data_IF_002461605645
#
_entry.id   IF_002461605645
#
_cell.length_a   1.000
_cell.length_b   1.000
_cell.length_c   1.000
_cell.angle_alpha   90.00
_cell.angle_beta   90.00
_cell.angle_gamma   90.00
#
_symmetry.space_group_name_H-M   'P 1'
#
loop_
_entity.id
_entity.type
_entity.pdbx_description
1 polymer ?
#
# COMPACT_ATOMS: atom_id res chain seq x y z
N UNK A 1 -10.79 -9.42 -28.02
CA UNK A 1 -10.55 -8.73 -27.16
C UNK A 1 -12.02 -8.89 -25.95
N UNK A 2 -13.28 -9.17 -27.01
CA UNK A 2 -14.52 -9.22 -26.13
C UNK A 2 -15.15 -10.57 -25.67
N UNK A 3 -14.76 -11.56 -26.09
CA UNK A 3 -15.01 -12.78 -25.57
C UNK A 3 -13.68 -12.99 -24.46
N UNK A 4 -12.62 -12.24 -24.61
CA UNK A 4 -11.93 -12.35 -23.35
C UNK A 4 -12.65 -11.67 -21.78
N UNK A 5 -13.28 -10.75 -21.69
CA UNK A 5 -14.06 -10.07 -21.19
C UNK A 5 -15.12 -11.13 -20.64
N UNK A 6 -15.99 -11.49 -21.72
CA UNK A 6 -17.16 -12.89 -21.20
C UNK A 6 -16.53 -13.78 -20.47
N UNK A 7 -15.41 -14.63 -21.00
CA UNK A 7 -14.73 -15.59 -20.16
C UNK A 7 -13.99 -15.68 -18.68
N UNK A 8 -13.80 -14.51 -18.89
CA UNK A 8 -13.32 -14.19 -17.65
C UNK A 8 -14.41 -13.69 -16.35
N UNK A 9 -15.15 -13.22 -16.70
CA UNK A 9 -16.50 -12.59 -16.32
C UNK A 9 -17.26 -14.04 -15.70
N UNK A 10 -17.20 -15.10 -16.54
CA UNK A 10 -18.17 -16.17 -16.43
C UNK A 10 -17.57 -17.11 -14.83
N UNK A 11 -16.03 -17.07 -15.21
CA UNK A 11 -15.65 -18.11 -14.62
C UNK A 11 -14.41 -17.34 -13.17
N UNK A 12 -15.14 -16.45 -13.33
CA UNK A 12 -14.60 -15.69 -11.75
C UNK A 12 -13.00 -15.40 -11.43
N UNK A 13 -12.78 -15.63 -12.35
CA UNK A 13 -11.44 -15.62 -12.74
C UNK A 13 -10.66 -14.47 -12.17
N UNK A 14 -9.38 -14.38 -11.07
CA UNK A 14 -8.57 -13.28 -10.29
C UNK A 14 -7.81 -11.98 -11.69
N UNK A 15 -7.72 -12.65 -12.73
CA UNK A 15 -7.33 -11.80 -13.93
C UNK A 15 -8.55 -11.01 -14.51
N UNK A 16 -9.51 -11.21 -14.32
CA UNK A 16 -10.36 -10.20 -14.25
C UNK A 16 -10.42 -8.56 -13.56
N UNK A 17 -9.82 -8.74 -12.56
CA UNK A 17 -9.38 -7.80 -11.72
C UNK A 17 -8.52 -6.71 -12.85
N UNK A 18 -7.52 -7.66 -12.91
CA UNK A 18 -6.54 -6.54 -14.28
C UNK A 18 -7.18 -6.04 -15.33
N UNK A 19 -8.58 -6.32 -15.85
CA UNK A 19 -9.09 -5.86 -17.09
C UNK A 19 -9.24 -4.49 -17.09
N UNK A 20 -9.62 -3.51 -18.22
CA UNK A 20 -9.85 -2.25 -17.89
C UNK A 20 -11.15 -1.85 -17.19
N UNK A 21 -11.04 -0.77 -16.85
CA UNK A 21 -12.20 -0.34 -15.57
C UNK A 21 -13.37 -0.39 -16.41
N UNK A 22 -13.59 -0.03 -17.79
CA UNK A 22 -14.46 0.00 -18.58
C UNK A 22 -15.24 -1.63 -18.74
N UNK A 23 -14.37 -2.42 -19.01
CA UNK A 23 -14.28 -3.94 -18.76
C UNK A 23 -15.30 -4.37 -17.62
N UNK A 24 -14.48 -3.67 -16.27
CA UNK A 24 -15.29 -4.42 -14.67
C UNK A 24 -16.63 -3.42 -14.89
N UNK A 25 -16.28 -2.27 -15.13
CA UNK A 25 -17.84 -1.85 -15.18
C UNK A 25 -18.95 -2.34 -15.59
N UNK A 26 -18.73 -3.02 -16.99
CA UNK A 26 -19.82 -3.53 -17.81
C UNK A 26 -20.25 -5.42 -16.93
N UNK A 27 -18.93 -5.37 -16.11
CA UNK A 27 -19.16 -6.97 -16.01
C UNK A 27 -19.85 -6.93 -14.41
N UNK A 28 -19.70 -5.84 -13.98
CA UNK A 28 -20.53 -5.81 -12.43
C UNK A 28 -22.19 -5.09 -12.87
N UNK A 29 -22.89 -5.31 -13.90
CA UNK A 29 -24.28 -5.17 -14.73
C UNK A 29 -24.68 -5.76 -15.53
N UNK A 30 -25.94 -6.08 -15.45
CA UNK A 30 -26.82 -7.42 -16.67
C UNK A 30 -27.18 -6.50 -17.39
N UNK A 31 -26.52 -6.84 -19.05
CA UNK A 31 -26.51 -5.76 -20.26
C UNK A 31 -26.02 -6.78 -21.25
N UNK A 32 -26.94 -6.54 -22.20
CA UNK A 32 -26.78 -7.05 -24.19
C UNK A 32 -26.08 -6.34 -24.82
N UNK A 33 -25.32 -5.32 -24.04
CA UNK A 33 -24.54 -4.13 -25.03
C UNK A 33 -23.08 -4.86 -25.01
N UNK A 34 -22.27 -4.49 -25.68
CA UNK A 34 -20.84 -5.19 -25.93
C UNK A 34 -20.26 -4.80 -25.14
N UNK A 35 -19.23 -5.76 -24.59
CA UNK A 35 -17.97 -5.26 -23.83
C UNK A 35 -16.98 -3.76 -24.31
N UNK A 36 -17.14 -3.07 -23.56
CA UNK A 36 -16.16 -2.09 -23.69
C UNK A 36 -15.20 -1.71 -23.05
N UNK A 37 -13.91 -1.54 -24.37
CA UNK A 37 -12.33 -1.96 -24.15
C UNK A 37 -11.61 -0.73 -23.48
N UNK A 38 -11.92 -0.17 -24.23
CA UNK A 38 -11.40 0.92 -24.31
C UNK A 38 -12.17 2.56 -22.87
N UNK A 39 -11.69 3.73 -22.71
CA UNK A 39 -12.54 4.48 -21.91
C UNK A 39 -12.92 4.92 -22.72
N UNK A 40 -13.29 5.12 -23.68
CA UNK A 40 -14.51 5.76 -24.74
C UNK A 40 -15.80 5.22 -25.15
N UNK A 41 -15.09 3.90 -25.30
CA UNK A 41 -16.36 2.66 -25.42
C UNK A 41 -17.16 2.88 -23.82
N UNK A 42 -16.25 2.65 -22.77
CA UNK A 42 -16.72 2.60 -21.47
C UNK A 42 -18.14 3.71 -21.01
N UNK A 43 -17.48 4.97 -21.50
CA UNK A 43 -18.26 6.22 -21.54
C UNK A 43 -19.69 6.42 -22.63
N UNK A 44 -19.60 5.89 -23.36
CA UNK A 44 -20.70 5.50 -24.64
C UNK A 44 -21.34 4.36 -23.77
N UNK A 45 -21.20 2.80 -23.47
CA UNK A 45 -21.75 2.49 -22.63
C UNK A 45 -22.22 2.55 -21.66
N UNK A 46 -21.96 3.47 -20.61
CA UNK A 46 -22.68 4.27 -19.58
C UNK A 46 -23.78 5.08 -19.88
N UNK A 47 -23.53 5.94 -21.32
CA UNK A 47 -24.41 6.99 -21.97
C UNK A 47 -25.88 6.16 -22.19
N UNK A 48 -25.54 4.69 -23.05
CA UNK A 48 -26.59 4.21 -23.89
C UNK A 48 -26.98 3.83 -22.62
N UNK A 49 -26.59 2.99 -21.44
CA UNK A 49 -26.93 2.34 -20.58
C UNK A 49 -28.08 3.13 -19.58
N UNK A 50 -27.72 4.52 -19.40
CA UNK A 50 -28.65 5.50 -18.67
C UNK A 50 -29.49 6.77 -19.75
N UNK A 51 -29.54 6.60 -20.26
CA UNK A 51 -30.64 7.16 -21.39
C UNK A 51 -31.31 7.40 -20.77
N UNK A 52 -32.29 6.57 -20.12
CA UNK A 52 -33.54 7.10 -19.36
C UNK A 52 -33.68 6.74 -17.68
N UNK A 53 -32.64 6.72 -17.33
CA UNK A 53 -32.61 6.80 -15.97
C UNK A 53 -31.76 8.07 -15.09
N UNK A 54 -32.29 8.25 -14.30
CA UNK A 54 -31.55 9.25 -13.18
C UNK A 54 -30.65 8.71 -12.44
N UNK A 55 -29.30 9.44 -12.58
CA UNK A 55 -27.95 9.13 -11.92
C UNK A 55 -28.28 9.43 -10.46
N UNK A 56 -28.35 8.43 -9.86
CA UNK A 56 -28.26 8.72 -8.29
C UNK A 56 -27.61 9.40 -7.63
N UNK A 57 -27.59 10.52 -6.49
CA UNK A 57 -26.26 11.09 -5.99
C UNK A 57 -25.40 9.76 -5.56
N UNK A 58 -23.54 10.00 -5.48
CA UNK A 58 -23.44 8.99 -4.42
C UNK A 58 -24.34 9.03 -3.40
N UNK A 59 -23.88 8.04 -2.03
CA UNK A 59 -24.17 7.83 -1.11
C UNK A 59 -23.06 8.38 -0.14
N UNK A 60 -23.55 9.52 0.82
CA UNK A 60 -22.52 10.64 1.58
C UNK A 60 -21.83 9.79 2.08
N UNK A 61 -20.36 10.02 2.21
CA UNK A 61 -19.29 9.49 2.61
C UNK A 61 -19.66 9.28 4.22
N UNK A 62 -19.53 8.03 4.90
CA UNK A 62 -19.69 8.02 6.07
C UNK A 62 -18.31 8.46 7.10
N UNK A 63 -18.20 9.67 7.47
CA UNK A 63 -17.07 10.10 8.13
C UNK A 63 -16.66 8.90 9.35
N UNK A 64 -15.57 8.67 8.71
CA UNK A 64 -14.37 7.96 9.97
C UNK A 64 -14.57 8.82 11.34
N UNK A 65 -15.07 8.15 12.19
CA UNK A 65 -14.37 8.63 13.72
C UNK A 65 -13.49 8.03 14.18
N UNK A 66 -12.32 8.80 14.12
CA UNK A 66 -10.78 8.07 14.92
C UNK A 66 -10.74 8.22 16.07
N UNK A 67 -9.88 7.58 16.65
CA UNK A 67 -9.35 8.11 18.11
C UNK A 67 -8.96 9.73 18.18
N UNK A 68 -9.32 10.42 19.14
CA UNK A 68 -8.41 11.61 19.90
C UNK A 68 -7.52 11.24 20.23
N UNK A 69 -6.46 10.21 19.98
CA UNK A 69 -5.07 9.91 19.84
C UNK A 69 -4.13 9.93 18.63
N UNK A 70 -3.28 11.15 18.85
CA UNK A 70 -2.28 11.60 17.94
C UNK A 70 -1.34 10.90 17.78
N UNK A 71 -0.81 10.14 16.92
CA UNK A 71 0.12 9.33 16.84
C UNK A 71 0.82 9.50 15.81
N UNK A 72 1.21 10.73 14.69
CA UNK A 72 2.26 10.95 14.48
C UNK A 72 1.78 12.63 13.57
N UNK A 73 2.57 13.76 14.24
CA UNK A 73 1.96 15.09 14.35
C UNK A 73 3.77 15.81 13.39
N UNK A 74 3.02 16.21 12.30
CA UNK A 74 4.46 16.73 11.35
C UNK A 74 4.36 18.25 11.72
N UNK A 75 5.03 19.25 12.22
CA UNK A 75 4.77 21.13 12.13
C UNK A 75 5.70 21.64 11.05
N UNK A 76 5.38 22.24 9.79
CA UNK A 76 5.71 22.91 9.59
C UNK A 76 7.57 22.73 9.08
N UNK A 77 7.19 21.41 8.11
CA UNK A 77 8.91 20.68 8.07
C UNK A 77 9.51 21.29 7.06
N UNK A 78 10.23 21.64 6.75
CA UNK A 78 11.48 21.61 5.57
C UNK A 78 12.32 21.24 5.50
N UNK A 79 12.80 20.52 4.39
CA UNK A 79 13.95 19.79 4.11
C UNK A 79 14.79 20.24 2.81
N UNK A 80 16.06 19.83 2.31
CA UNK A 80 16.39 20.08 1.46
C UNK A 80 17.73 18.85 1.52
N UNK A 81 18.29 18.96 0.17
CA UNK A 81 19.44 17.52 0.57
C UNK A 81 20.98 17.85 0.64
N UNK A 82 21.01 19.37 0.36
CA UNK A 82 22.03 19.98 0.34
C UNK A 82 21.91 21.21 0.43
N UNK A 83 22.86 22.71 1.32
CA UNK A 83 22.04 23.59 2.09
C UNK A 83 22.21 24.20 0.84
N UNK A 84 23.03 24.64 -0.13
CA UNK A 84 22.81 25.28 -1.70
C UNK A 84 21.68 24.63 -2.46
N UNK A 85 20.89 23.73 -2.38
CA UNK A 85 20.03 23.25 -3.08
C UNK A 85 18.65 23.61 -2.40
N UNK A 86 17.53 23.72 -3.83
CA UNK A 86 16.24 24.06 -3.43
C UNK A 86 15.44 23.12 -2.64
N UNK A 87 14.60 23.75 -1.81
CA UNK A 87 13.90 22.78 -0.58
C UNK A 87 13.09 21.79 -1.31
N UNK A 88 13.11 20.27 -1.25
CA UNK A 88 12.01 19.68 -1.81
C UNK A 88 11.35 19.28 -0.87
N UNK A 89 11.20 19.49 0.74
CA UNK A 89 9.99 19.80 1.27
C UNK A 89 9.79 21.34 2.04
N UNK A 90 8.69 21.73 1.63
CA UNK A 90 8.09 23.07 1.97
C UNK A 90 6.88 23.53 2.90
N UNK A 91 7.44 23.60 4.05
CA UNK A 91 6.24 23.66 5.39
C UNK A 91 5.18 22.66 5.30
N UNK A 92 5.27 21.08 5.44
CA UNK A 92 4.40 20.32 5.20
C UNK A 92 4.03 20.26 6.38
N UNK A 93 2.99 20.45 6.90
CA UNK A 93 2.20 20.06 8.14
C UNK A 93 1.17 18.67 8.27
N UNK A 94 1.12 18.04 8.84
CA UNK A 94 0.26 16.83 8.57
C UNK A 94 -0.15 16.22 10.18
N UNK A 95 -1.04 16.14 10.59
CA UNK A 95 -1.69 14.99 11.66
C UNK A 95 -2.61 14.14 12.26
N UNK A 96 -2.13 13.10 12.50
CA UNK A 96 -2.71 11.63 12.01
C UNK A 96 -2.81 11.08 13.56
N UNK A 97 -4.57 10.26 13.40
CA UNK A 97 -5.07 9.90 14.97
C UNK A 97 -4.28 8.23 14.36
N UNK A 98 -5.05 7.80 15.67
CA UNK A 98 -4.63 6.22 15.90
C UNK A 98 -5.27 5.61 14.54
N UNK A 99 -4.70 4.55 14.24
CA UNK A 99 -5.56 3.65 13.51
C UNK A 99 -6.16 4.53 12.03
N UNK A 100 -5.52 5.84 11.92
CA UNK A 100 -5.95 6.47 10.65
C UNK A 100 -5.54 5.80 9.27
N UNK A 101 -5.90 5.69 7.93
CA UNK A 101 -5.26 5.86 6.94
C UNK A 101 -4.94 7.19 5.94
N UNK A 102 -4.05 7.44 5.72
CA UNK A 102 -3.84 8.92 4.71
C UNK A 102 -2.65 8.23 3.60
N UNK A 103 -3.42 8.99 2.87
CA UNK A 103 -2.80 9.14 1.23
C UNK A 103 -2.21 10.53 1.03
N UNK A 104 -1.11 10.31 0.50
CA UNK A 104 -0.33 11.69 -0.01
C UNK A 104 -0.10 11.78 -1.45
N UNK A 105 -1.01 12.27 -1.76
CA UNK A 105 -1.03 12.29 -3.23
C UNK A 105 -0.26 13.82 -4.12
N UNK A 106 0.54 13.06 -5.18
CA UNK A 106 1.25 14.24 -5.95
C UNK A 106 1.92 13.36 -7.29
N UNK A 107 2.61 14.11 -7.81
CA UNK A 107 3.30 14.00 -9.04
C UNK A 107 4.51 13.40 -9.09
N UNK A 108 5.55 13.06 -9.64
CA UNK A 108 6.90 12.93 -9.35
C UNK A 108 7.67 13.97 -9.34
N UNK A 109 8.45 13.59 -7.65
CA UNK A 109 9.22 14.49 -7.47
C UNK A 109 8.40 15.92 -6.57
N UNK A 110 7.38 15.26 -6.19
CA UNK A 110 6.67 16.49 -5.16
C UNK A 110 7.04 15.97 -3.78
N UNK A 111 8.25 15.77 -3.32
CA UNK A 111 8.60 15.54 -2.30
C UNK A 111 7.82 14.07 -1.60
N UNK A 112 7.09 13.18 -2.19
CA UNK A 112 6.78 12.21 -1.58
C UNK A 112 7.73 11.26 -0.21
N UNK A 113 8.28 10.41 -0.86
CA UNK A 113 9.36 9.80 -0.61
C UNK A 113 10.39 10.41 0.49
N UNK A 114 10.67 11.83 0.27
CA UNK A 114 11.88 12.65 0.84
C UNK A 114 11.13 13.18 2.43
N UNK A 115 9.30 13.21 2.54
CA UNK A 115 8.45 13.33 3.49
C UNK A 115 8.43 12.18 4.31
N UNK A 116 8.28 10.92 3.76
CA UNK A 116 8.35 9.92 4.48
C UNK A 116 9.90 9.53 5.00
N UNK A 117 10.74 9.81 4.11
CA UNK A 117 12.05 9.61 4.77
C UNK A 117 12.13 10.82 6.05
N UNK A 118 11.86 11.83 6.10
CA UNK A 118 11.43 12.49 7.13
C UNK A 118 11.13 12.27 8.60
N UNK A 119 10.04 11.68 7.93
CA UNK A 119 8.61 11.42 8.77
C UNK A 119 9.48 9.71 9.84
N UNK A 120 9.93 9.03 9.15
CA UNK A 120 10.78 7.96 9.65
C UNK A 120 12.01 8.35 10.29
N UNK A 121 12.93 9.23 10.15
CA UNK A 121 13.66 9.72 11.04
C UNK A 121 15.51 9.01 10.08
N UNK A 122 15.27 8.75 8.78
CA UNK A 122 16.10 8.33 8.21
C UNK A 122 16.75 9.44 7.42
N UNK A 123 15.64 11.00 7.60
CA UNK A 123 16.57 12.29 7.26
C UNK A 123 16.11 12.96 8.54
N UNK A 124 16.58 14.36 8.77
CA UNK A 124 16.17 15.15 9.41
C UNK A 124 16.26 16.62 8.84
N UNK A 125 14.96 16.86 9.25
CA UNK A 125 14.49 18.36 8.59
C UNK A 125 15.62 19.83 8.89
N UNK A 126 15.44 20.43 8.17
CA UNK A 126 16.33 21.62 8.92
C UNK A 126 15.26 22.87 9.72
N UNK A 127 14.38 22.59 9.42
CA UNK A 127 13.38 23.40 10.21
C UNK A 127 12.16 22.69 10.41
N UNK A 128 10.94 22.81 11.59
CA UNK A 128 9.94 22.47 11.80
C UNK A 128 9.87 21.05 12.56
N UNK A 129 9.37 20.35 13.15
CA UNK A 129 9.28 19.08 14.16
C UNK A 129 8.35 17.70 13.45
N UNK A 130 8.89 16.66 14.13
CA UNK A 130 7.65 15.78 13.72
C UNK A 130 8.20 14.54 15.16
N UNK A 131 6.84 14.19 15.83
CA UNK A 131 6.93 13.96 16.48
C UNK A 131 5.77 12.46 16.29
N UNK A 132 6.17 11.01 16.77
CA UNK A 132 5.69 10.05 16.97
C UNK A 132 5.23 9.15 18.18
N UNK A 133 4.11 8.79 18.09
CA UNK A 133 3.78 8.21 19.35
C UNK A 133 3.64 6.63 19.18
N UNK A 134 4.65 5.96 19.44
CA UNK A 134 5.01 4.65 19.04
C UNK A 134 6.51 4.27 17.90
N UNK A 135 5.84 2.81 17.63
CA UNK A 135 7.17 2.19 16.61
C UNK A 135 6.79 2.63 14.86
N UNK A 136 7.78 3.15 14.65
CA UNK A 136 7.76 3.52 13.03
C UNK A 136 8.19 2.14 12.45
N UNK A 137 7.57 1.74 11.26
CA UNK A 137 7.97 0.49 10.46
C UNK A 137 7.91 1.32 8.87
N UNK A 138 8.89 1.63 8.58
CA UNK A 138 8.79 1.73 6.45
C UNK A 138 9.09 0.73 5.26
N UNK A 139 8.19 0.76 4.78
CA UNK A 139 9.00 0.08 3.73
C UNK A 139 9.09 1.34 2.34
N UNK A 140 10.17 1.08 1.99
CA UNK A 140 10.70 1.63 1.28
C UNK A 140 10.65 1.50 -0.28
N UNK A 141 10.42 2.68 -1.52
CA UNK A 141 10.33 2.00 -2.57
C UNK A 141 10.56 1.32 -3.29
N UNK A 142 12.30 1.23 -3.07
CA UNK A 142 13.20 0.09 -3.27
C UNK A 142 13.02 -1.11 -2.64
N UNK A 143 12.59 -2.30 -2.44
CA UNK A 143 12.28 -3.05 -1.46
C UNK A 143 13.82 -4.31 -1.04
N UNK A 144 14.52 -3.39 -1.91
CA UNK A 144 16.45 -4.39 -1.82
C UNK A 144 17.39 -3.66 -0.73
N UNK A 145 16.38 -2.41 -0.74
CA UNK A 145 17.29 -1.56 0.68
C UNK A 145 17.15 -2.26 2.39
N UNK A 146 15.79 -2.97 2.28
CA UNK A 146 16.29 -3.98 3.07
C UNK A 146 16.12 -5.49 3.69
N UNK A 147 17.06 -6.14 2.50
CA UNK A 147 17.52 -7.68 2.71
C UNK A 147 18.79 -7.53 2.45
N UNK A 148 19.21 -8.12 3.74
CA UNK A 148 20.78 -8.30 4.64
C UNK A 148 20.84 -9.98 4.35
N UNK A 149 20.41 -10.54 4.26
CA UNK A 149 20.41 -12.41 4.66
C UNK A 149 20.82 -13.36 2.84
N UNK A 150 20.58 -14.29 2.50
CA UNK A 150 21.00 -15.25 1.92
C UNK A 150 19.69 -15.77 1.05
N UNK A 151 18.93 -15.67 2.20
CA UNK A 151 17.39 -16.36 1.99
C UNK A 151 16.35 -15.26 2.41
N UNK A 152 15.06 -15.53 2.06
CA UNK A 152 14.26 -14.96 2.35
C UNK A 152 13.43 -15.31 3.80
N UNK A 153 13.64 -16.81 3.89
CA UNK A 153 13.35 -16.86 5.47
C UNK A 153 14.40 -16.44 5.99
N UNK A 154 15.71 -16.41 6.12
CA UNK A 154 16.55 -15.96 6.66
C UNK A 154 16.37 -14.41 7.66
N UNK A 155 16.10 -13.52 6.22
CA UNK A 155 15.64 -12.51 5.89
C UNK A 155 14.38 -11.98 7.33
N UNK A 156 13.25 -13.02 7.09
CA UNK A 156 12.29 -12.52 8.04
C UNK A 156 12.45 -13.21 9.23
N UNK A 157 13.57 -14.01 9.50
CA UNK A 157 14.26 -14.03 10.93
C UNK A 157 14.98 -13.04 11.55
N UNK A 158 15.61 -12.56 10.63
CA UNK A 158 16.52 -11.01 11.17
C UNK A 158 15.94 -10.04 11.57
N UNK A 159 14.48 -9.66 10.79
CA UNK A 159 13.27 -8.66 11.29
C UNK A 159 13.08 -8.90 13.18
N UNK A 160 12.94 -10.12 13.67
CA UNK A 160 12.84 -10.19 15.05
C UNK A 160 13.97 -10.68 15.68
N UNK A 161 15.19 -10.33 15.38
CA UNK A 161 16.57 -10.21 15.84
C UNK A 161 16.38 -8.84 17.06
N UNK A 162 17.14 -9.52 18.15
CA UNK A 162 16.66 -8.72 19.52
C UNK A 162 15.55 -8.62 20.12
N UNK A 163 14.66 -9.42 19.17
CA UNK A 163 13.18 -9.23 19.91
C UNK A 163 13.18 -10.38 20.98
N UNK A 164 12.23 -9.94 22.21
CA UNK A 164 12.53 -11.07 23.66
C UNK A 164 10.95 -11.79 23.23
N UNK A 165 11.00 -12.95 22.26
CA UNK A 165 10.42 -14.08 21.91
C UNK A 165 11.33 -15.20 21.81
N UNK A 166 10.05 -16.39 22.49
CA UNK A 166 10.56 -17.82 22.04
C UNK A 166 11.05 -17.83 20.67
N UNK A 167 11.76 -19.16 20.56
CA UNK A 167 11.40 -19.94 19.02
C UNK A 167 10.11 -20.19 18.19
N UNK A 168 9.57 -20.94 19.19
CA UNK A 168 8.05 -21.10 18.73
C UNK A 168 7.18 -19.32 18.63
N UNK A 169 7.04 -19.04 19.16
CA UNK A 169 6.26 -17.39 19.10
C UNK A 169 7.23 -17.08 17.33
N UNK A 170 8.61 -16.67 17.11
CA UNK A 170 8.90 -16.14 16.03
C UNK A 170 8.73 -17.27 14.99
N UNK A 171 8.09 -17.85 14.95
CA UNK A 171 7.82 -19.69 14.05
C UNK A 171 6.30 -19.01 13.64
N UNK A 172 6.01 -18.91 14.55
CA UNK A 172 4.53 -18.58 14.72
C UNK A 172 4.07 -16.94 14.15
N UNK A 173 5.10 -15.75 14.23
CA UNK A 173 4.63 -14.33 13.54
C UNK A 173 5.25 -15.00 12.06
N UNK A 174 6.78 -15.35 11.98
CA UNK A 174 6.92 -15.56 10.38
C UNK A 174 5.88 -16.62 9.64
N UNK A 175 5.27 -17.14 10.47
CA UNK A 175 4.36 -18.23 9.31
C UNK A 175 3.49 -17.49 8.71
N UNK A 176 2.72 -16.86 9.77
CA UNK A 176 1.50 -15.52 10.27
C UNK A 176 2.04 -14.50 8.57
N UNK A 177 3.07 -13.84 8.77
CA UNK A 177 3.05 -13.05 7.52
C UNK A 177 3.70 -13.79 6.24
N UNK A 178 3.88 -14.81 6.05
CA UNK A 178 4.42 -15.71 5.11
C UNK A 178 3.23 -15.94 4.48
N UNK A 179 2.15 -16.50 5.09
CA UNK A 179 0.61 -16.35 4.80
C UNK A 179 0.16 -15.32 4.20
N UNK A 180 0.22 -14.13 5.20
CA UNK A 180 -0.18 -13.16 4.73
C UNK A 180 0.06 -11.94 3.50
N UNK A 181 1.25 -12.83 3.20
CA UNK A 181 2.05 -11.66 2.21
C UNK A 181 2.46 -12.89 0.65
N UNK A 182 1.53 -14.62 0.93
CA UNK A 182 2.36 -15.15 0.22
C UNK A 182 3.09 -15.79 -0.44
N UNK A 183 3.99 -15.72 0.57
CA UNK A 183 5.53 -16.33 0.45
C UNK A 183 5.83 -17.35 0.21
N UNK A 184 5.05 -18.72 0.39
CA UNK A 184 5.19 -19.99 0.65
C UNK A 184 6.44 -20.89 -0.62
N UNK A 185 6.65 -20.22 -1.49
CA UNK A 185 6.94 -20.55 -2.74
C UNK A 185 8.40 -20.05 -3.46
N UNK A 186 8.92 -19.57 -2.28
CA UNK A 186 10.31 -18.22 -2.46
C UNK A 186 10.84 -18.64 -1.05
N UNK A 187 10.31 -19.31 -0.34
CA UNK A 187 11.11 -18.60 1.33
C UNK A 187 12.46 -19.24 1.35
N UNK A 188 13.23 -19.98 0.13
CA UNK A 188 14.61 -20.43 0.22
C UNK A 188 15.53 -19.82 -0.56
N UNK A 189 14.88 -19.13 -1.30
CA UNK A 189 15.70 -18.10 -2.81
C UNK A 189 16.35 -17.06 -2.19
N UNK A 190 17.34 -16.86 -2.69
CA UNK A 190 17.96 -15.25 -2.84
C UNK A 190 16.72 -14.30 -2.94
N UNK A 191 16.68 -13.70 -2.41
CA UNK A 191 15.80 -12.09 -1.82
C UNK A 191 15.90 -11.15 -3.69
N UNK A 192 17.25 -11.39 -4.25
CA UNK A 192 17.33 -10.99 -5.19
C UNK A 192 17.05 -11.40 -6.75
N UNK A 193 16.33 -13.17 -6.48
CA UNK A 193 16.28 -14.37 -7.42
C UNK A 193 14.96 -13.95 -7.64
N UNK A 194 14.27 -13.33 -6.88
CA UNK A 194 12.93 -13.46 -6.99
C UNK A 194 11.92 -12.14 -8.05
N UNK A 195 10.95 -12.39 -8.50
CA UNK A 195 10.47 -11.16 -8.72
C UNK A 195 10.36 -9.96 -8.38
N UNK A 196 10.26 -8.80 -8.86
CA UNK A 196 9.90 -7.20 -8.27
C UNK A 196 8.84 -7.69 -7.00
N UNK A 197 7.54 -8.14 -7.70
CA UNK A 197 6.04 -8.33 -6.69
C UNK A 197 6.67 -8.80 -5.76
N UNK A 198 7.45 -9.98 -5.63
CA UNK A 198 7.56 -10.81 -4.45
C UNK A 198 8.87 -10.51 -3.68
N UNK A 199 9.56 -9.30 -4.39
CA UNK A 199 10.64 -8.60 -3.58
C UNK A 199 9.51 -7.62 -2.41
N UNK A 200 8.75 -7.17 -3.43
CA UNK A 200 7.71 -5.82 -2.22
C UNK A 200 7.20 -6.68 -1.28
N UNK A 201 6.50 -8.00 -1.90
CA UNK A 201 5.75 -9.00 -0.85
C UNK A 201 6.51 -8.96 0.13
N UNK A 202 7.56 -9.48 0.31
CA UNK A 202 8.96 -10.16 0.95
C UNK A 202 9.27 -8.64 2.34
N UNK A 203 9.25 -7.36 1.47
CA UNK A 203 9.70 -6.29 2.06
C UNK A 203 8.58 -6.34 3.54
N UNK A 204 7.21 -6.21 2.48
CA UNK A 204 6.14 -5.73 3.32
C UNK A 204 5.92 -6.81 4.78
N UNK A 205 6.44 -7.89 4.34
CA UNK A 205 6.67 -9.03 5.60
C UNK A 205 7.61 -8.65 6.53
N UNK A 206 8.73 -8.31 6.09
CA UNK A 206 9.64 -7.71 7.20
C UNK A 206 9.05 -6.58 7.86
N UNK A 207 8.59 -5.61 7.25
CA UNK A 207 8.28 -4.32 8.16
C UNK A 207 6.94 -4.94 8.95
N UNK A 208 6.17 -5.66 8.84
CA UNK A 208 5.25 -6.00 9.32
C UNK A 208 5.42 -6.59 10.70
N UNK A 209 6.78 -7.79 10.11
CA UNK A 209 7.21 -8.70 11.82
C UNK A 209 7.66 -7.52 12.76
N UNK A 210 8.24 -6.31 12.35
CA UNK A 210 8.87 -5.35 13.58
C UNK A 210 7.39 -5.11 14.70
N UNK A 211 6.17 -5.34 13.92
CA UNK A 211 5.28 -4.76 14.94
C UNK A 211 5.13 -3.10 15.42
N UNK A 212 5.36 -2.31 14.07
CA UNK A 212 5.09 -0.70 13.95
C UNK A 212 3.26 -0.62 14.67
N UNK A 213 3.57 0.38 15.21
CA UNK A 213 2.49 1.27 15.56
C UNK A 213 2.14 2.84 13.94
N UNK A 214 3.21 2.83 13.70
CA UNK A 214 2.73 3.98 12.58
C UNK A 214 3.38 3.03 10.91
N UNK A 215 3.14 3.08 9.86
CA UNK A 215 3.25 2.21 9.17
C UNK A 215 3.23 2.87 7.67
N UNK A 216 4.60 3.73 7.75
CA UNK A 216 5.04 4.43 6.08
C UNK A 216 5.68 3.68 5.26
N UNK A 217 3.89 4.06 3.94
CA UNK A 217 4.44 2.99 2.65
C UNK A 217 4.85 3.64 1.30
N UNK A 218 6.28 3.80 0.86
CA UNK A 218 6.45 4.40 -0.13
C UNK A 218 5.77 3.56 -1.13
N UNK A 219 5.25 4.02 -2.10
CA UNK A 219 4.71 3.20 -3.55
C UNK A 219 4.60 1.69 -3.80
N UNK A 220 3.93 1.41 -2.20
CA UNK A 220 3.63 -0.23 -2.31
C UNK A 220 3.28 -0.84 -3.12
N UNK A 221 2.37 -0.67 -3.69
CA UNK A 221 1.43 -1.37 -4.78
C UNK A 221 2.25 -1.75 -6.08
N UNK A 222 3.74 -0.84 -6.05
CA UNK A 222 4.28 -1.04 -7.35
C UNK A 222 5.08 -2.56 -7.64
N UNK A 223 4.40 -3.08 -8.99
CA UNK A 223 4.79 -4.66 -9.44
C UNK A 223 4.00 -5.79 -8.40
N UNK A 224 3.07 -5.13 -7.54
CA UNK A 224 2.06 -6.15 -7.42
C UNK A 224 1.05 -6.20 -8.58
N UNK A 225 0.48 -7.39 -8.87
CA UNK A 225 -0.77 -8.28 -9.91
C UNK A 225 -1.92 -7.52 -9.18
N UNK A 226 -2.76 -7.82 -9.87
CA UNK A 226 -3.83 -7.13 -9.69
C UNK A 226 -5.23 -7.84 -8.20
N UNK A 227 -4.90 -9.35 -8.20
CA UNK A 227 -5.13 -9.91 -7.11
C UNK A 227 -4.36 -9.56 -6.22
N UNK A 228 -3.11 -9.55 -5.76
CA UNK A 228 -2.32 -9.14 -4.71
C UNK A 228 -2.69 -7.68 -4.03
N UNK A 229 -2.84 -6.78 -5.29
CA UNK A 229 -3.25 -4.99 -4.88
C UNK A 229 -4.88 -5.92 -3.86
N UNK A 230 -5.49 -6.52 -3.74
CA UNK A 230 -7.05 -6.88 -3.53
C UNK A 230 -6.29 -7.17 -2.29
N UNK A 231 -5.47 -8.18 -1.76
CA UNK A 231 -4.93 -9.01 -0.33
C UNK A 231 -4.63 -7.39 0.08
N UNK A 232 -3.21 -6.69 -0.62
CA UNK A 232 -2.63 -5.83 0.17
C UNK A 232 -3.69 -4.82 1.30
N UNK A 233 -4.70 -4.32 0.05
CA UNK A 233 -5.92 -3.41 0.31
C UNK A 233 -6.51 -4.20 1.88
N UNK A 234 -7.01 -5.14 1.65
CA UNK A 234 -7.47 -6.35 3.01
C UNK A 234 -6.28 -6.27 4.28
N UNK A 235 -5.17 -5.96 3.34
CA UNK A 235 -4.31 -5.84 5.04
C UNK A 235 -4.08 -4.78 5.68
N UNK A 236 -4.30 -3.81 5.16
CA UNK A 236 -3.73 -2.26 5.37
C UNK A 236 -5.37 -1.81 5.87
N UNK A 237 -6.21 -2.45 5.77
CA UNK A 237 -8.01 -2.42 6.63
C UNK A 237 -8.24 -3.07 7.52
N UNK A 238 -7.74 -4.33 7.49
CA UNK A 238 -7.30 -5.15 9.22
C UNK A 238 -6.18 -4.28 10.19
N UNK A 239 -4.90 -3.87 9.58
CA UNK A 239 -4.18 -3.07 10.35
C UNK A 239 -4.87 -1.66 11.06
N UNK A 240 -5.09 -1.31 10.06
CA UNK A 240 -6.06 0.20 10.83
C UNK A 240 -6.93 0.30 12.02
N UNK A 241 -7.88 -1.14 11.46
CA UNK A 241 -8.76 -1.62 12.50
C UNK A 241 -8.17 -1.79 13.51
N UNK A 242 -6.96 -2.57 13.71
CA UNK A 242 -6.04 -3.10 15.19
C UNK A 242 -5.43 -1.95 15.42
N UNK A 243 -5.53 -0.20 15.08
CA UNK A 243 -5.45 0.46 15.11
C UNK A 243 -3.95 0.89 15.11
N UNK A 244 -3.40 0.07 14.12
CA UNK A 244 -2.20 0.71 13.33
C UNK A 244 -2.28 1.88 12.37
N UNK A 245 -1.60 3.06 12.32
CA UNK A 245 -1.88 4.23 11.43
C UNK A 245 -1.29 3.89 10.36
N UNK A 246 -1.56 4.40 9.38
CA UNK A 246 -1.20 4.08 7.95
C UNK A 246 -0.95 5.74 7.16
N UNK A 247 0.21 5.71 6.55
CA UNK A 247 0.51 6.86 6.21
C UNK A 247 1.47 6.66 4.55
N UNK A 248 0.72 6.60 3.20
CA UNK A 248 0.97 5.44 2.07
C UNK A 248 1.17 7.71 0.99
#
# INVERSE_FOLDING_TARGET
PDQVGLHLRDKDSGMFLAMPTAMRVWAGVETDLPCPLTVRDGSDFLSARNKEKEILPLAAEQKHTYSDEITLQCDEIWFRYEKDLPDVVKGFSLSLHKGEFYAILGGNGAGKTTSLKVISGLRSAYRGTVQTNGKVGMLPQNPQALFVKRTVREDLYEALRGVKLSKEEKDTQVARVVALCSLHDFLDRHPYDISGGEQQRTALAKVLLTAPDILLLDEPTKGFDAEFKVTFAGIIDKLTRQGVTVLM
#
